data_IF_182947482977
#
_entry.id   IF_182947482977
#
_cell.length_a   1.000
_cell.length_b   1.000
_cell.length_c   1.000
_cell.angle_alpha   90.00
_cell.angle_beta   90.00
_cell.angle_gamma   90.00
#
_symmetry.space_group_name_H-M   'P 1'
#
loop_
_entity.id
_entity.type
_entity.pdbx_description
1 polymer ?
#
# COMPACT_ATOMS: atom_id res chain seq x y z
N UNK A 1 0.28 -8.58 -28.37
CA UNK A 1 1.40 -8.55 -27.66
C UNK A 1 2.12 -7.38 -27.53
N UNK A 2 1.57 -6.26 -26.56
CA UNK A 2 1.80 -4.79 -26.68
C UNK A 2 3.34 -4.93 -25.86
N UNK A 3 3.95 -4.49 -26.72
CA UNK A 3 5.64 -3.99 -26.27
C UNK A 3 5.36 -2.68 -25.12
N UNK A 4 5.70 -3.28 -23.86
CA UNK A 4 5.81 -1.73 -22.66
C UNK A 4 6.88 -0.79 -23.61
N UNK A 5 6.48 0.44 -23.52
CA UNK A 5 7.30 1.48 -23.72
C UNK A 5 8.41 1.23 -22.62
N UNK A 6 9.70 1.12 -22.89
CA UNK A 6 10.71 1.64 -21.78
C UNK A 6 10.69 3.31 -21.87
N UNK A 7 9.91 3.44 -20.29
CA UNK A 7 9.87 4.57 -20.01
C UNK A 7 11.60 5.66 -19.58
N UNK A 8 11.98 5.88 -20.50
CA UNK A 8 13.48 6.76 -20.55
C UNK A 8 13.70 7.28 -19.02
N UNK A 9 14.49 6.36 -17.92
CA UNK A 9 14.69 7.02 -16.85
C UNK A 9 15.46 8.27 -17.27
N UNK A 10 15.23 9.89 -16.14
CA UNK A 10 15.89 10.53 -16.64
C UNK A 10 17.03 10.66 -16.03
N UNK A 11 18.11 11.04 -16.80
CA UNK A 11 19.72 11.50 -17.02
C UNK A 11 20.35 11.41 -15.33
N UNK A 12 19.44 12.16 -14.50
CA UNK A 12 20.17 13.02 -13.13
C UNK A 12 19.77 11.39 -12.16
N UNK A 13 18.21 11.31 -12.46
CA UNK A 13 17.92 9.68 -11.89
C UNK A 13 19.04 8.35 -12.01
N UNK A 14 18.98 8.18 -12.99
CA UNK A 14 20.40 7.34 -13.59
C UNK A 14 21.68 7.92 -13.03
N UNK A 15 22.33 8.71 -12.35
CA UNK A 15 23.42 9.23 -12.04
C UNK A 15 23.41 8.56 -10.61
N UNK A 16 22.41 9.02 -9.91
CA UNK A 16 21.80 8.94 -8.79
C UNK A 16 21.55 7.47 -8.38
N UNK A 17 21.16 6.51 -9.10
CA UNK A 17 21.22 4.94 -9.18
C UNK A 17 22.47 4.36 -8.81
N UNK A 18 23.75 4.86 -10.25
CA UNK A 18 24.82 4.23 -10.09
C UNK A 18 25.52 4.77 -9.04
N UNK A 19 25.29 6.15 -8.66
CA UNK A 19 26.44 6.52 -7.24
C UNK A 19 26.18 5.38 -6.52
N UNK A 20 24.69 4.75 -6.17
CA UNK A 20 24.09 3.92 -5.11
C UNK A 20 24.01 2.77 -5.35
N UNK A 21 24.60 2.31 -6.58
CA UNK A 21 24.89 0.80 -6.48
C UNK A 21 26.46 0.49 -6.23
N UNK A 22 27.16 1.70 -6.43
CA UNK A 22 28.62 1.78 -6.03
C UNK A 22 29.20 1.20 -4.59
N UNK A 23 27.61 1.65 -4.17
CA UNK A 23 27.55 1.46 -2.46
C UNK A 23 27.01 -0.21 -2.25
N UNK A 24 26.78 -0.89 -2.96
CA UNK A 24 26.15 -2.45 -2.81
C UNK A 24 27.43 -3.42 -3.40
N UNK A 25 27.54 -4.26 -2.84
CA UNK A 25 28.60 -5.16 -2.90
C UNK A 25 27.59 -6.40 -3.59
N UNK A 26 27.54 -6.09 -4.83
CA UNK A 26 27.24 -7.66 -5.63
C UNK A 26 27.40 -8.43 -5.49
N UNK A 27 28.44 -8.71 -5.30
CA UNK A 27 28.80 -10.46 -5.04
C UNK A 27 28.67 -11.17 -3.89
N UNK A 28 28.06 -10.35 -2.93
CA UNK A 28 27.63 -10.81 -1.68
C UNK A 28 25.87 -11.41 -1.93
N UNK A 29 25.30 -12.04 -1.15
CA UNK A 29 23.89 -12.44 -1.34
C UNK A 29 22.95 -11.41 -0.70
N UNK A 30 22.22 -11.39 -1.58
CA UNK A 30 21.19 -10.23 -1.59
C UNK A 30 20.68 -9.70 -0.08
N UNK A 31 20.68 -10.71 0.64
CA UNK A 31 20.20 -10.34 2.60
C UNK A 31 21.47 -9.94 3.07
N UNK A 32 22.57 -9.65 2.45
CA UNK A 32 23.75 -9.55 3.13
C UNK A 32 24.21 -8.28 2.23
N UNK A 33 23.99 -8.10 1.36
CA UNK A 33 23.95 -6.66 0.34
C UNK A 33 23.02 -5.41 0.51
N UNK A 34 21.94 -5.81 1.50
CA UNK A 34 21.12 -4.74 1.75
C UNK A 34 20.98 -4.64 3.38
N UNK A 35 22.17 -3.77 3.98
CA UNK A 35 22.31 -3.36 5.37
C UNK A 35 21.50 -2.80 6.13
N UNK A 36 20.11 -2.28 5.65
CA UNK A 36 19.29 -1.54 6.41
C UNK A 36 17.95 -2.37 6.00
N UNK A 37 17.80 -3.60 5.67
CA UNK A 37 16.78 -4.34 5.67
C UNK A 37 16.74 -4.96 7.01
N UNK A 38 15.59 -4.82 7.66
CA UNK A 38 15.31 -5.83 8.88
C UNK A 38 15.47 -7.41 8.96
N UNK A 39 15.51 -8.40 9.71
CA UNK A 39 15.17 -9.51 9.70
C UNK A 39 13.98 -10.27 9.37
N UNK A 40 12.99 -9.50 10.01
CA UNK A 40 11.75 -10.49 9.22
C UNK A 40 11.20 -9.61 7.99
N UNK A 41 12.01 -8.56 7.50
CA UNK A 41 11.63 -8.25 5.94
C UNK A 41 12.36 -9.11 4.90
N UNK A 42 13.80 -9.72 5.50
CA UNK A 42 14.47 -10.61 4.37
C UNK A 42 13.50 -11.72 4.67
N UNK A 43 13.44 -12.61 5.88
CA UNK A 43 12.75 -13.36 6.18
C UNK A 43 11.01 -13.45 4.95
N UNK A 44 10.29 -12.39 5.36
CA UNK A 44 9.33 -12.26 3.81
C UNK A 44 9.67 -12.32 2.73
N UNK A 45 10.76 -11.67 2.08
CA UNK A 45 11.22 -11.58 0.69
C UNK A 45 11.91 -13.01 0.50
N UNK A 46 12.19 -13.84 1.50
CA UNK A 46 12.92 -15.30 1.31
C UNK A 46 11.58 -16.23 1.22
N UNK A 47 10.70 -15.77 1.94
CA UNK A 47 9.18 -16.77 1.57
C UNK A 47 8.57 -16.01 0.47
N UNK A 48 8.79 -14.95 -0.21
CA UNK A 48 8.52 -14.64 -1.21
C UNK A 48 9.07 -15.68 -2.91
N UNK A 49 10.45 -15.69 -2.79
CA UNK A 49 11.01 -15.94 -3.84
C UNK A 49 10.98 -17.34 -3.97
N UNK A 50 10.95 -18.21 -2.41
CA UNK A 50 10.54 -19.55 -2.33
C UNK A 50 8.99 -20.04 -2.83
N UNK A 51 8.25 -19.35 -2.77
CA UNK A 51 6.77 -19.53 -3.18
C UNK A 51 6.62 -19.00 -4.79
N UNK A 52 7.79 -19.09 -5.54
CA UNK A 52 8.54 -18.41 -6.83
C UNK A 52 7.15 -17.23 -7.05
N UNK A 53 7.14 -16.42 -6.27
CA UNK A 53 6.97 -15.50 -6.21
C UNK A 53 8.07 -14.01 -6.90
N UNK A 54 7.89 -13.33 -8.10
CA UNK A 54 8.84 -12.55 -8.30
C UNK A 54 8.54 -10.62 -7.82
N UNK A 55 9.69 -9.92 -7.19
CA UNK A 55 9.83 -8.86 -6.28
C UNK A 55 8.92 -8.07 -7.10
N UNK A 56 9.25 -8.04 -8.27
CA UNK A 56 9.00 -6.70 -9.45
C UNK A 56 7.55 -6.87 -10.28
N UNK A 57 6.67 -8.28 -9.81
CA UNK A 57 5.43 -8.44 -9.83
C UNK A 57 4.51 -6.54 -9.02
N UNK A 58 3.18 -6.65 -9.86
CA UNK A 58 2.45 -6.21 -9.43
C UNK A 58 1.97 -7.03 -8.77
N UNK A 59 1.51 -6.71 -7.45
CA UNK A 59 0.78 -7.58 -6.14
C UNK A 59 -0.98 -7.88 -6.96
N UNK A 60 -0.96 -8.63 -6.81
CA UNK A 60 -2.59 -9.75 -7.12
C UNK A 60 -3.32 -8.81 -5.96
N UNK A 61 -2.90 -9.06 -4.57
CA UNK A 61 -3.54 -8.14 -3.29
C UNK A 61 -2.99 -6.80 -2.97
N UNK A 62 -3.95 -5.61 -2.91
CA UNK A 62 -2.68 -4.23 -2.66
C UNK A 62 -3.49 -4.28 -1.25
N UNK A 63 -2.74 -4.15 -0.19
CA UNK A 63 -3.15 -3.59 0.81
C UNK A 63 -2.58 -2.40 1.21
N UNK A 64 -3.76 -0.98 1.44
CA UNK A 64 -3.56 0.21 1.85
C UNK A 64 -4.80 0.62 2.96
N UNK A 65 -4.24 2.24 3.41
CA UNK A 65 -4.97 2.87 3.99
C UNK A 65 -6.06 3.80 2.94
N UNK A 66 -7.36 4.41 2.99
CA UNK A 66 -8.21 4.66 2.18
C UNK A 66 -7.26 6.03 1.61
N UNK A 67 -6.60 6.66 2.30
CA UNK A 67 -5.46 7.74 1.74
C UNK A 67 -4.54 7.59 0.85
N UNK A 68 -4.10 6.06 1.05
CA UNK A 68 -3.35 5.50 0.12
C UNK A 68 -3.69 5.08 -0.87
N UNK A 69 -5.04 5.02 -0.83
CA UNK A 69 -5.77 4.40 -1.76
C UNK A 69 -5.82 5.72 -3.46
N UNK A 70 -6.24 6.93 -3.11
CA UNK A 70 -6.85 7.87 -3.34
C UNK A 70 -6.15 7.59 -4.74
N UNK A 71 -6.19 8.27 -6.06
CA UNK A 71 -6.55 7.94 -7.11
C UNK A 71 -6.23 6.49 -8.21
N UNK A 72 -6.75 5.54 -6.98
CA UNK A 72 -6.24 4.57 -7.76
C UNK A 72 -8.06 3.66 -7.45
N UNK A 73 -7.81 2.67 -8.80
CA UNK A 73 -9.46 1.80 -8.69
C UNK A 73 -8.71 0.80 -8.67
N UNK A 74 -9.47 -0.64 -8.11
CA UNK A 74 -9.63 -1.36 -8.08
C UNK A 74 -11.12 -2.37 -8.78
N UNK A 75 -11.11 -3.41 -9.24
CA UNK A 75 -12.17 -4.60 -9.76
C UNK A 75 -12.95 -5.23 -8.32
N UNK A 76 -12.05 -5.34 -7.55
CA UNK A 76 -12.77 -5.40 -5.98
C UNK A 76 -11.98 -5.22 -4.92
N UNK A 77 -13.09 -4.40 -4.05
CA UNK A 77 -12.64 -3.46 -2.98
C UNK A 77 -13.15 -4.25 -1.45
N UNK A 78 -12.12 -4.75 -0.43
CA UNK A 78 -12.84 -5.18 0.48
C UNK A 78 -12.05 -3.86 1.18
N UNK A 79 -12.98 -3.27 2.05
CA UNK A 79 -13.01 -2.17 3.23
C UNK A 79 -13.54 -2.41 4.48
N UNK A 80 -12.46 -2.60 5.22
CA UNK A 80 -12.75 -2.43 6.92
C UNK A 80 -13.47 -1.73 7.58
N UNK A 81 -14.50 -1.40 8.10
CA UNK A 81 -15.10 -0.14 8.92
C UNK A 81 -14.67 -0.13 10.03
N UNK A 82 -13.34 -0.55 10.75
CA UNK A 82 -12.73 -0.51 11.86
C UNK A 82 -12.36 1.16 11.74
N UNK A 83 -12.65 1.91 12.68
CA UNK A 83 -12.11 3.23 13.35
C UNK A 83 -11.18 2.95 14.53
N UNK A 84 -9.79 3.67 14.36
CA UNK A 84 -8.84 4.35 15.54
C UNK A 84 -9.82 4.96 16.78
N UNK A 85 -9.72 5.27 17.70
CA UNK A 85 -10.17 5.40 18.96
C UNK A 85 -9.72 7.48 18.81
N UNK A 86 -8.47 7.89 18.03
CA UNK A 86 -8.02 8.91 17.61
C UNK A 86 -9.25 9.31 16.76
N UNK A 87 -9.43 8.58 15.65
CA UNK A 87 -10.18 8.87 14.45
C UNK A 87 -11.58 9.30 14.81
N UNK A 88 -12.12 8.55 15.71
CA UNK A 88 -13.93 8.69 16.08
C UNK A 88 -13.59 9.96 16.87
N UNK A 89 -12.82 10.30 17.94
CA UNK A 89 -12.66 11.51 18.57
C UNK A 89 -12.70 12.59 17.69
N UNK A 90 -11.28 12.59 17.13
CA UNK A 90 -10.96 13.76 15.78
C UNK A 90 -12.87 14.20 15.71
N UNK A 91 -13.17 12.99 14.73
CA UNK A 91 -14.58 13.40 14.01
C UNK A 91 -16.09 14.17 14.94
N UNK A 92 -15.84 13.44 16.15
CA UNK A 92 -17.00 14.07 17.41
C UNK A 92 -16.27 15.60 17.58
N UNK A 93 -15.15 16.42 17.16
CA UNK A 93 -15.23 17.67 17.47
C UNK A 93 -15.89 18.57 17.00
N UNK A 94 -16.51 18.92 15.61
CA UNK A 94 -16.91 19.39 14.95
C UNK A 94 -17.91 18.91 14.49
N UNK A 95 -18.91 19.45 13.31
CA UNK A 95 -19.75 18.91 11.72
C UNK A 95 -18.70 18.67 10.87
N UNK A 96 -17.75 19.67 10.63
CA UNK A 96 -16.63 19.79 9.58
C UNK A 96 -16.06 18.71 9.86
N UNK A 97 -15.45 18.20 11.27
CA UNK A 97 -14.48 17.37 11.05
C UNK A 97 -15.48 15.53 11.10
N UNK A 98 -16.55 15.91 11.12
CA UNK A 98 -17.48 14.65 10.56
C UNK A 98 -17.65 14.30 9.30
N UNK A 99 -18.02 15.58 8.60
CA UNK A 99 -18.15 15.44 6.84
C UNK A 99 -16.55 14.98 6.40
N UNK A 100 -15.95 15.25 7.12
CA UNK A 100 -14.24 15.42 6.44
C UNK A 100 -14.26 13.60 6.89
N UNK A 101 -14.67 12.84 7.44
CA UNK A 101 -14.07 11.54 8.21
C UNK A 101 -15.60 11.24 7.02
N UNK A 102 -16.62 11.52 6.67
CA UNK A 102 -17.68 11.08 5.84
C UNK A 102 -17.13 10.84 4.07
N UNK A 103 -16.34 12.27 3.91
CA UNK A 103 -15.15 12.53 2.59
C UNK A 103 -14.19 11.42 2.29
N UNK A 104 -13.77 10.72 3.65
CA UNK A 104 -12.64 9.90 3.27
C UNK A 104 -13.11 8.17 3.07
N UNK A 105 -14.60 8.07 4.17
CA UNK A 105 -15.16 6.75 3.58
C UNK A 105 -15.92 6.68 2.04
N UNK A 106 -16.09 7.48 1.55
CA UNK A 106 -16.59 7.92 0.27
C UNK A 106 -15.27 7.65 -0.64
N UNK A 107 -14.65 8.14 -0.68
CA UNK A 107 -13.28 7.95 -1.37
C UNK A 107 -12.98 6.64 -1.27
N UNK A 108 -13.00 6.10 -0.03
CA UNK A 108 -12.78 4.57 0.06
C UNK A 108 -13.83 3.48 -0.65
N UNK A 109 -14.69 3.96 -0.73
CA UNK A 109 -16.26 3.06 -1.24
C UNK A 109 -15.94 3.30 -3.15
N UNK A 110 -15.56 4.29 -3.38
CA UNK A 110 -15.71 4.55 -4.61
C UNK A 110 -14.20 4.31 -5.53
N UNK A 111 -13.38 3.97 -4.63
CA UNK A 111 -12.35 3.11 -5.21
C UNK A 111 -12.74 1.50 -6.04
N UNK A 112 -13.89 1.35 -5.82
CA UNK A 112 -14.26 -0.02 -6.60
C UNK A 112 -14.68 -0.15 -7.70
N UNK A 113 -14.68 -0.60 -8.60
CA UNK A 113 -14.96 -0.50 -9.95
C UNK A 113 -15.99 -1.69 -10.05
N UNK A 114 -16.73 -2.83 -9.45
CA UNK A 114 -17.44 -3.91 -9.58
C UNK A 114 -17.94 -4.19 -8.14
N UNK A 115 -16.62 -4.68 -7.16
CA UNK A 115 -17.44 -5.43 -6.15
C UNK A 115 -17.09 -4.95 -4.77
N UNK A 116 -17.58 -4.34 -4.11
CA UNK A 116 -17.02 -4.05 -2.79
C UNK A 116 -17.79 -4.69 -1.79
N UNK A 117 -17.05 -4.99 -0.55
CA UNK A 117 -16.94 -6.03 0.39
C UNK A 117 -17.30 -5.01 1.15
N UNK A 118 -18.27 -4.71 2.09
CA UNK A 118 -17.84 -4.13 3.73
C UNK A 118 -17.64 -5.37 4.70
N UNK A 119 -16.50 -4.92 5.13
CA UNK A 119 -16.28 -5.96 6.71
C UNK A 119 -16.51 -4.65 7.85
N UNK A 120 -17.55 -5.21 8.77
CA UNK A 120 -17.68 -4.90 10.05
C UNK A 120 -16.70 -5.02 10.80
N UNK A 121 -16.74 -4.26 11.95
CA UNK A 121 -16.01 -3.94 12.87
C UNK A 121 -16.19 -5.34 13.89
N UNK A 122 -15.05 -5.78 14.75
CA UNK A 122 -15.00 -6.89 15.73
C UNK A 122 -15.80 -6.42 16.78
N UNK A 123 -15.48 -5.28 17.61
CA UNK A 123 -15.74 -4.25 17.92
C UNK A 123 -17.01 -3.18 17.76
N UNK A 124 -18.32 -3.06 17.66
CA UNK A 124 -19.41 -2.43 17.41
C UNK A 124 -19.45 -1.13 17.57
N UNK A 125 -18.57 -0.59 18.76
CA UNK A 125 -18.37 0.86 19.28
C UNK A 125 -16.91 1.58 18.27
N UNK A 126 -16.32 0.97 17.78
CA UNK A 126 -15.25 1.40 16.63
C UNK A 126 -15.75 1.08 15.19
N UNK A 127 -16.85 0.69 15.01
CA UNK A 127 -17.39 0.43 13.20
C UNK A 127 -18.05 2.15 12.83
N UNK A 128 -17.66 2.04 11.77
CA UNK A 128 -18.21 3.27 10.97
C UNK A 128 -19.67 2.70 10.18
N UNK A 129 -20.57 3.51 10.95
CA UNK A 129 -22.02 3.96 9.68
C UNK A 129 -22.32 3.92 8.86
N UNK A 130 -22.41 3.59 7.96
CA UNK A 130 -22.55 3.59 6.36
C UNK A 130 -23.95 3.51 6.71
#
# INVERSE_FOLDING_TARGET
MQMREEKEIPEIQRQRVEERMHEVDITLPWQKAFTKVSPSQIEYMDAMIANGEEVDQEPRIKVSTIHGAKGGEATNVVLFLNQTLNTMAGAKKSAEKQDEEYRVWYVGITRCAKNLYLIKANNKTKEFKI
#
